data_IF_304037304781
#
_entry.id   IF_304037304781
#
_cell.length_a   1.000
_cell.length_b   1.000
_cell.length_c   1.000
_cell.angle_alpha   90.00
_cell.angle_beta   90.00
_cell.angle_gamma   90.00
#
_symmetry.space_group_name_H-M   'P 1'
#
loop_
_entity.id
_entity.type
_entity.pdbx_description
1 polymer ?
#
# COMPACT_ATOMS: atom_id res chain seq x y z
N UNK A 1 -26.88 -55.45 64.91
CA UNK A 1 -27.53 -54.93 63.62
C UNK A 1 -27.13 -53.78 63.32
N UNK A 2 -26.26 -53.64 62.27
CA UNK A 2 -25.15 -52.62 61.72
C UNK A 2 -25.52 -51.20 60.78
N UNK A 3 -25.47 -50.38 61.14
CA UNK A 3 -26.01 -48.94 60.43
C UNK A 3 -24.71 -48.66 59.53
N UNK A 4 -24.69 -49.14 58.61
CA UNK A 4 -23.50 -48.70 57.24
C UNK A 4 -24.01 -46.79 57.08
N UNK A 5 -22.59 -45.69 57.23
CA UNK A 5 -23.20 -45.11 56.86
C UNK A 5 -22.36 -44.86 55.25
N UNK A 6 -23.29 -44.06 53.79
CA UNK A 6 -22.94 -43.80 52.74
C UNK A 6 -22.35 -42.95 52.47
N UNK A 7 -21.27 -43.08 52.05
CA UNK A 7 -20.67 -41.81 51.53
C UNK A 7 -20.95 -41.33 50.23
N UNK A 8 -21.77 -40.18 50.17
CA UNK A 8 -22.07 -39.40 48.82
C UNK A 8 -20.41 -39.18 48.16
N UNK A 9 -20.31 -39.50 47.02
CA UNK A 9 -18.66 -38.91 46.27
C UNK A 9 -19.82 -37.68 45.39
N UNK A 10 -19.14 -36.32 45.59
CA UNK A 10 -19.53 -35.19 44.61
C UNK A 10 -18.77 -35.33 43.36
N UNK A 11 -19.08 -35.33 42.65
CA UNK A 11 -18.50 -35.59 40.71
C UNK A 11 -18.63 -33.89 40.81
N UNK A 12 -17.39 -33.69 40.28
CA UNK A 12 -16.94 -32.39 40.34
C UNK A 12 -17.24 -32.09 38.69
N UNK A 13 -18.10 -31.15 37.86
CA UNK A 13 -18.66 -31.46 36.58
C UNK A 13 -17.39 -30.02 36.18
N UNK A 14 -16.44 -30.71 35.59
CA UNK A 14 -15.31 -29.57 35.02
C UNK A 14 -16.52 -29.26 33.65
N UNK A 15 -17.05 -28.02 33.70
CA UNK A 15 -17.47 -27.37 32.63
C UNK A 15 -16.28 -27.32 31.61
N UNK A 16 -16.29 -26.96 30.57
CA UNK A 16 -15.39 -26.74 29.41
C UNK A 16 -15.08 -25.47 29.09
N UNK A 17 -14.08 -24.79 29.78
CA UNK A 17 -13.50 -23.33 29.83
C UNK A 17 -13.71 -23.31 27.82
N UNK A 18 -14.33 -22.63 27.29
CA UNK A 18 -14.17 -22.17 25.55
C UNK A 18 -13.45 -21.10 25.77
N UNK A 19 -11.77 -21.90 25.34
CA UNK A 19 -10.78 -21.16 25.04
C UNK A 19 -11.32 -19.90 24.37
N UNK A 20 -11.46 -19.08 24.78
CA UNK A 20 -11.70 -17.43 23.99
C UNK A 20 -10.57 -17.55 22.56
N UNK A 21 -11.04 -17.16 21.46
CA UNK A 21 -10.49 -17.53 20.13
C UNK A 21 -9.56 -16.28 20.07
N UNK A 22 -8.28 -16.98 19.44
CA UNK A 22 -7.58 -16.10 19.53
C UNK A 22 -7.68 -14.79 18.27
N UNK A 23 -6.97 -13.77 18.62
CA UNK A 23 -7.29 -12.50 17.55
C UNK A 23 -6.60 -13.08 16.49
N UNK A 24 -7.53 -12.29 15.17
CA UNK A 24 -7.03 -13.10 13.93
C UNK A 24 -6.68 -11.56 13.33
N UNK A 25 -5.78 -11.32 12.04
CA UNK A 25 -5.84 -11.02 10.82
C UNK A 25 -6.31 -11.38 9.62
N UNK A 26 -7.91 -10.93 8.52
CA UNK A 26 -8.10 -11.34 8.14
C UNK A 26 -8.31 -10.12 6.96
N UNK A 27 -8.03 -10.68 5.54
CA UNK A 27 -7.79 -9.82 4.25
C UNK A 27 -9.22 -8.86 4.24
N UNK A 28 -9.19 -7.80 3.91
CA UNK A 28 -10.18 -7.10 3.72
C UNK A 28 -10.12 -6.66 1.72
N UNK A 29 -10.52 -7.05 1.18
CA UNK A 29 -11.53 -8.01 0.87
C UNK A 29 -11.09 -9.24 1.16
N UNK A 30 -11.99 -10.60 1.62
CA UNK A 30 -11.98 -11.39 2.04
C UNK A 30 -10.89 -12.12 1.36
N UNK A 31 -11.20 -12.28 0.03
CA UNK A 31 -10.32 -12.54 -0.94
C UNK A 31 -9.61 -11.81 -1.49
N UNK A 32 -8.19 -11.67 -1.21
CA UNK A 32 -7.21 -10.88 -1.73
C UNK A 32 -6.74 -11.18 -2.81
N UNK A 33 -6.96 -10.61 -4.02
CA UNK A 33 -6.69 -10.75 -5.98
C UNK A 33 -5.78 -9.70 -5.89
N UNK A 34 -4.73 -10.41 -6.77
CA UNK A 34 -3.66 -9.60 -7.71
C UNK A 34 -4.01 -8.42 -8.06
N UNK A 35 -3.29 -7.19 -7.76
CA UNK A 35 -3.49 -5.80 -8.26
C UNK A 35 -5.30 -5.10 -8.05
N UNK A 36 -5.56 -5.80 -7.13
CA UNK A 36 -6.42 -5.27 -6.09
C UNK A 36 -5.74 -4.27 -5.03
N UNK A 37 -6.66 -3.47 -4.54
CA UNK A 37 -6.16 -3.13 -3.10
C UNK A 37 -6.51 -3.76 -2.09
N UNK A 38 -5.38 -4.45 -1.72
CA UNK A 38 -5.54 -5.48 -0.08
C UNK A 38 -5.53 -4.54 1.28
N UNK A 39 -6.66 -4.78 1.90
CA UNK A 39 -6.61 -4.36 3.85
C UNK A 39 -6.20 -5.71 4.41
N UNK A 40 -6.00 -5.38 5.66
CA UNK A 40 -6.08 -6.35 6.70
C UNK A 40 -7.01 -5.50 8.14
N UNK A 41 -7.96 -6.49 8.56
CA UNK A 41 -8.68 -5.82 9.68
C UNK A 41 -8.05 -7.03 10.56
N UNK A 42 -8.22 -6.52 12.04
CA UNK A 42 -8.01 -7.35 13.37
C UNK A 42 -9.49 -8.02 13.76
N UNK A 43 -9.44 -8.97 13.93
CA UNK A 43 -10.70 -9.46 14.26
C UNK A 43 -10.17 -10.48 15.92
N UNK A 44 -11.60 -10.33 16.69
CA UNK A 44 -11.58 -11.33 18.35
C UNK A 44 -10.64 -10.58 19.04
N UNK A 45 -9.83 -9.31 18.84
CA UNK A 45 -8.82 -8.70 19.36
C UNK A 45 -10.12 -8.09 21.23
N UNK A 46 -9.49 -8.30 22.12
CA UNK A 46 -10.02 -8.01 23.50
C UNK A 46 -10.12 -6.88 24.01
N UNK A 47 -9.05 -5.65 23.37
CA UNK A 47 -8.72 -4.37 24.40
C UNK A 47 -9.12 -3.59 23.16
N UNK A 48 -9.57 -2.53 23.57
CA UNK A 48 -9.48 -1.38 23.06
C UNK A 48 -8.34 -1.19 22.34
N UNK A 49 -8.15 -0.95 20.51
CA UNK A 49 -7.25 -0.16 19.94
C UNK A 49 -7.39 1.06 19.67
N UNK A 50 -6.62 2.02 20.57
CA UNK A 50 -6.46 3.16 20.93
C UNK A 50 -6.17 4.31 19.54
N UNK A 51 -5.20 3.47 18.77
CA UNK A 51 -4.97 4.48 17.19
C UNK A 51 -5.02 3.25 16.10
N UNK A 52 -6.11 3.76 15.19
CA UNK A 52 -6.28 2.70 13.91
C UNK A 52 -4.80 2.94 13.81
N UNK A 53 -4.65 1.11 13.53
CA UNK A 53 -3.51 1.11 13.16
C UNK A 53 -3.29 1.58 11.42
N UNK A 54 -2.70 2.42 11.15
CA UNK A 54 -2.65 3.30 9.75
C UNK A 54 -1.50 2.97 8.82
N UNK A 55 -0.04 2.75 9.38
CA UNK A 55 0.86 2.25 9.72
C UNK A 55 1.54 0.20 10.06
N UNK A 56 2.44 0.43 8.77
CA UNK A 56 2.82 -0.97 8.64
C UNK A 56 3.85 -0.57 7.85
N UNK A 57 4.85 -1.78 7.80
CA UNK A 57 6.12 -2.10 7.10
C UNK A 57 5.91 -3.51 6.51
N UNK A 58 6.63 -3.54 4.92
CA UNK A 58 6.80 -4.97 4.71
C UNK A 58 8.26 -5.19 4.60
N UNK A 59 8.33 -6.46 4.64
CA UNK A 59 9.84 -7.08 4.64
C UNK A 59 9.79 -7.94 3.84
N UNK A 60 10.16 -8.16 2.47
CA UNK A 60 9.84 -9.14 1.94
C UNK A 60 8.41 -9.05 1.44
N UNK A 61 7.88 -10.74 2.32
CA UNK A 61 6.54 -10.90 2.13
C UNK A 61 6.45 -10.98 3.35
N UNK A 62 6.67 -10.12 4.13
CA UNK A 62 5.49 -10.15 5.76
C UNK A 62 5.75 -8.86 6.14
N UNK A 63 4.20 -8.52 6.13
CA UNK A 63 3.90 -7.29 6.58
C UNK A 63 3.82 -7.68 8.38
N UNK A 64 4.75 -6.24 8.76
CA UNK A 64 4.92 -6.22 10.40
C UNK A 64 3.82 -5.22 10.83
N UNK A 65 2.48 -5.07 11.20
CA UNK A 65 2.08 -4.05 11.69
C UNK A 65 1.47 -3.33 12.88
N UNK A 66 1.99 -2.49 13.26
CA UNK A 66 1.82 -1.83 15.02
C UNK A 66 0.49 -1.44 15.50
N UNK A 67 -0.29 -1.93 16.57
CA UNK A 67 -1.23 -1.31 17.49
C UNK A 67 -1.06 -0.95 18.12
N UNK A 68 -1.69 0.10 18.93
CA UNK A 68 -1.67 0.46 20.34
C UNK A 68 -3.01 0.39 20.50
N UNK A 69 -3.20 -0.48 22.36
CA UNK A 69 -3.99 -0.54 22.90
C UNK A 69 -3.80 -0.19 24.27
N UNK A 70 -4.61 0.14 24.72
CA UNK A 70 -5.11 0.66 26.31
C UNK A 70 -6.04 -0.59 27.08
N UNK A 71 -5.26 -1.61 27.86
CA UNK A 71 -6.10 -2.34 29.09
C UNK A 71 -7.17 -1.14 30.20
N UNK A 72 -6.81 -0.32 30.09
CA UNK A 72 -7.42 0.23 31.43
C UNK A 72 -7.99 1.98 30.66
N UNK A 73 -9.17 1.51 30.04
CA UNK A 73 -9.86 2.75 29.78
C UNK A 73 -10.63 3.86 30.80
N UNK A 74 -10.44 5.08 30.21
CA UNK A 74 -11.33 6.08 31.20
C UNK A 74 -11.83 6.88 30.08
N UNK A 75 -12.27 7.48 29.47
CA UNK A 75 -12.25 8.16 28.41
C UNK A 75 -13.79 8.32 27.49
N UNK A 76 -14.20 10.11 27.87
CA UNK A 76 -15.71 9.77 26.82
C UNK A 76 -15.24 9.52 24.97
N UNK A 77 -14.40 8.85 24.74
CA UNK A 77 -14.17 8.87 23.25
C UNK A 77 -14.81 7.25 22.67
N UNK A 78 -15.20 7.33 21.83
CA UNK A 78 -16.65 6.35 20.80
C UNK A 78 -15.48 5.31 20.53
N UNK A 79 -16.07 4.16 21.05
CA UNK A 79 -15.67 2.87 20.74
C UNK A 79 -15.87 1.95 19.16
N UNK A 80 -15.67 3.26 17.94
CA UNK A 80 -15.93 3.27 16.60
C UNK A 80 -15.04 3.15 15.75
N UNK A 81 -13.41 4.16 16.07
CA UNK A 81 -12.22 3.69 15.74
C UNK A 81 -11.57 2.30 15.48
N UNK A 82 -12.58 1.28 15.60
CA UNK A 82 -11.88 0.05 15.85
C UNK A 82 -12.20 -1.10 14.19
N UNK A 83 -12.66 -0.44 12.86
CA UNK A 83 -12.75 -1.13 11.81
C UNK A 83 -12.26 -0.55 10.67
N UNK A 84 -11.46 -0.01 10.82
CA UNK A 84 -10.47 0.97 9.67
C UNK A 84 -9.68 -0.30 9.17
N UNK A 85 -9.60 -1.07 7.95
CA UNK A 85 -8.55 -1.88 7.26
C UNK A 85 -7.32 -1.12 6.94
N UNK A 86 -6.03 -1.97 7.62
CA UNK A 86 -4.88 -1.35 7.19
C UNK A 86 -4.22 -1.54 5.82
N UNK A 87 -4.10 -0.45 4.63
CA UNK A 87 -4.47 -0.33 3.14
C UNK A 87 -2.82 -1.02 2.78
N UNK A 88 -2.91 -2.43 2.93
CA UNK A 88 -1.57 -3.18 2.29
C UNK A 88 -1.18 -2.81 0.66
N UNK A 89 -1.93 -2.02 0.17
CA UNK A 89 -1.45 -1.73 -1.23
C UNK A 89 -2.27 -2.74 -2.00
N UNK A 90 -1.68 -3.00 -3.59
CA UNK A 90 -1.64 -3.74 -4.78
C UNK A 90 -0.41 -4.80 -4.35
N UNK A 91 -0.91 -6.05 -3.70
CA UNK A 91 0.29 -6.81 -4.10
C UNK A 91 0.37 -7.72 -5.48
N UNK A 92 1.04 -8.77 -5.91
CA UNK A 92 1.63 -9.51 -6.59
C UNK A 92 0.67 -10.98 -5.69
N UNK A 93 0.61 -11.82 -7.01
CA UNK A 93 -0.09 -13.02 -6.60
C UNK A 93 0.83 -14.05 -5.64
N UNK A 94 0.77 -14.79 -4.45
CA UNK A 94 1.59 -15.02 -3.57
C UNK A 94 0.96 -15.21 -2.34
N UNK A 95 2.09 -15.82 -1.60
CA UNK A 95 2.08 -16.13 -0.16
C UNK A 95 2.78 -15.14 0.58
N UNK A 96 2.16 -14.34 1.61
CA UNK A 96 2.48 -13.07 2.53
C UNK A 96 2.08 -13.93 4.31
N UNK A 97 2.97 -13.13 4.89
CA UNK A 97 2.71 -13.29 6.11
C UNK A 97 2.48 -11.76 6.42
N UNK A 98 0.78 -11.44 7.57
CA UNK A 98 1.25 -10.54 8.06
C UNK A 98 1.18 -10.50 9.77
N UNK A 99 1.69 -10.13 10.34
CA UNK A 99 1.72 -9.53 11.42
C UNK A 99 1.22 -8.50 12.48
N UNK A 100 0.79 -8.54 13.07
CA UNK A 100 0.12 -7.50 14.28
C UNK A 100 0.84 -7.47 15.33
N UNK A 101 1.53 -6.30 15.79
CA UNK A 101 2.16 -6.20 17.16
C UNK A 101 1.34 -5.47 17.77
N UNK A 102 0.41 -5.86 18.90
CA UNK A 102 0.16 -5.21 19.65
C UNK A 102 0.83 -4.73 20.91
N UNK A 103 1.05 -3.33 20.84
CA UNK A 103 1.95 -2.27 22.12
C UNK A 103 1.05 -1.72 22.98
N UNK A 104 1.06 -2.51 24.05
CA UNK A 104 0.07 -2.00 25.42
C UNK A 104 0.99 -0.53 25.91
N UNK A 105 -0.18 0.70 25.54
CA UNK A 105 0.24 1.93 26.13
C UNK A 105 0.47 2.23 27.60
N UNK A 106 -0.32 1.54 27.87
CA UNK A 106 -0.12 1.59 30.21
C UNK A 106 1.00 1.05 30.27
N UNK A 107 1.92 0.12 29.71
CA UNK A 107 2.86 -0.97 30.19
C UNK A 107 3.82 -0.35 28.54
N UNK A 108 4.39 0.32 28.24
CA UNK A 108 5.62 0.40 27.12
C UNK A 108 7.03 -0.18 26.67
N UNK A 109 7.47 -0.28 27.83
CA UNK A 109 8.18 -1.55 28.30
C UNK A 109 8.18 -3.02 28.06
N UNK A 110 7.10 -3.23 27.71
CA UNK A 110 6.10 -4.73 27.76
C UNK A 110 7.08 -5.29 26.49
N UNK A 111 6.70 -6.67 26.33
CA UNK A 111 6.92 -7.25 24.85
C UNK A 111 5.83 -7.38 23.92
N UNK A 112 5.49 -6.15 22.69
CA UNK A 112 4.26 -6.58 22.02
C UNK A 112 3.94 -8.11 21.68
N UNK A 113 2.22 -7.79 22.02
CA UNK A 113 1.86 -9.32 21.68
C UNK A 113 1.70 -9.59 20.60
N UNK A 114 1.46 -10.84 19.63
CA UNK A 114 1.99 -10.95 18.18
C UNK A 114 0.93 -12.16 17.97
N UNK A 115 0.35 -11.20 16.86
CA UNK A 115 -1.14 -12.08 16.30
C UNK A 115 -0.37 -12.20 14.55
N UNK A 116 0.17 -13.54 14.04
CA UNK A 116 0.33 -14.11 12.93
C UNK A 116 -1.25 -14.75 12.12
N UNK A 117 -1.08 -14.11 11.14
CA UNK A 117 -2.07 -14.92 9.92
C UNK A 117 -1.15 -14.99 8.46
N UNK A 118 -1.41 -16.08 7.87
CA UNK A 118 -1.04 -15.94 6.60
C UNK A 118 -1.95 -15.36 5.84
N UNK A 119 -1.73 -14.58 4.39
CA UNK A 119 -2.30 -13.71 3.88
C UNK A 119 -1.95 -14.26 1.72
N UNK A 120 -2.93 -15.21 1.75
CA UNK A 120 -2.69 -15.91 0.50
C UNK A 120 -3.29 -14.19 -0.74
N UNK A 121 -2.70 -13.88 -1.19
CA UNK A 121 -3.25 -12.96 -2.53
C UNK A 121 -2.98 -14.14 -3.54
N UNK A 122 -4.23 -14.33 -3.94
CA UNK A 122 -4.34 -14.88 -5.39
C UNK A 122 -4.41 -14.31 -6.47
N UNK A 123 -4.21 -15.25 -7.95
CA UNK A 123 -4.77 -14.90 -8.95
C UNK A 123 -6.63 -14.64 -9.22
N UNK A 124 -6.81 -13.45 -9.51
CA UNK A 124 -8.54 -13.85 -10.11
C UNK A 124 -8.06 -14.89 -11.17
N UNK A 125 -9.07 -16.06 -10.70
CA UNK A 125 -9.10 -17.34 -11.53
C UNK A 125 -9.85 -17.16 -12.91
N UNK A 126 -10.46 -15.87 -13.18
CA UNK A 126 -11.63 -15.93 -14.20
C UNK A 126 -11.14 -14.66 -15.40
N UNK A 127 -10.32 -13.87 -14.43
CA UNK A 127 -9.72 -12.80 -15.45
C UNK A 127 -8.50 -12.53 -15.26
N UNK A 128 -8.03 -11.59 -16.28
CA UNK A 128 -6.84 -10.93 -16.61
C UNK A 128 -6.30 -10.01 -15.63
N UNK A 129 -5.12 -10.16 -14.89
CA UNK A 129 -4.82 -8.82 -14.29
C UNK A 129 -3.57 -8.38 -14.32
N UNK A 130 -3.45 -6.89 -14.19
CA UNK A 130 -2.34 -6.29 -14.01
C UNK A 130 -1.92 -5.82 -12.75
N UNK A 131 -0.46 -5.73 -12.24
CA UNK A 131 0.07 -5.41 -11.21
C UNK A 131 1.31 -4.11 -11.89
N UNK A 132 1.34 -3.70 -11.27
CA UNK A 132 -0.18 -2.44 -10.75
C UNK A 132 -1.14 -2.59 -11.53
N UNK A 133 -2.20 -2.31 -11.04
CA UNK A 133 -3.68 -2.27 -11.85
C UNK A 133 -3.71 -1.08 -12.97
N UNK A 134 -2.92 0.12 -12.38
CA UNK A 134 -2.99 0.94 -13.22
C UNK A 134 -1.26 1.19 -13.32
N UNK A 135 -0.80 0.42 -14.10
CA UNK A 135 1.09 0.70 -14.60
C UNK A 135 1.18 2.07 -14.80
N UNK A 136 2.18 2.72 -14.48
CA UNK A 136 3.07 3.90 -14.81
C UNK A 136 3.05 3.78 -16.75
N UNK A 137 3.29 4.73 -17.35
CA UNK A 137 3.47 4.90 -18.79
C UNK A 137 4.82 4.84 -18.72
N UNK A 138 5.25 3.96 -19.76
CA UNK A 138 7.06 3.46 -20.07
C UNK A 138 7.77 3.10 -18.91
N UNK A 139 6.74 2.31 -18.12
CA UNK A 139 7.57 1.47 -16.92
C UNK A 139 6.78 -0.10 -17.04
N UNK A 140 7.94 -1.01 -16.44
CA UNK A 140 7.82 -2.35 -16.79
C UNK A 140 6.57 -2.85 -15.44
N UNK A 141 5.86 -3.33 -16.58
CA UNK A 141 4.74 -4.42 -15.48
C UNK A 141 4.22 -5.48 -15.59
N UNK A 142 3.28 -6.40 -14.50
CA UNK A 142 3.27 -7.42 -14.84
C UNK A 142 1.85 -7.84 -15.02
N UNK A 143 1.36 -8.85 -15.99
CA UNK A 143 0.09 -9.34 -16.45
C UNK A 143 0.22 -10.62 -15.27
N UNK A 144 -0.78 -11.50 -14.86
CA UNK A 144 -1.56 -12.09 -14.45
C UNK A 144 -2.31 -13.02 -15.08
N UNK A 145 -2.06 -14.31 -16.53
CA UNK A 145 -2.87 -15.18 -16.52
C UNK A 145 -3.39 -16.11 -15.75
N UNK A 146 -5.02 -15.78 -15.92
CA UNK A 146 -5.38 -17.28 -14.89
C UNK A 146 -5.33 -18.26 -15.91
N UNK A 147 -5.53 -19.73 -15.72
CA UNK A 147 -6.11 -20.88 -16.71
C UNK A 147 -6.80 -21.60 -15.43
N UNK A 148 -7.94 -22.43 -15.95
CA UNK A 148 -8.84 -23.40 -15.24
C UNK A 148 -7.68 -24.73 -15.86
N UNK A 149 -7.31 -24.82 -16.54
CA UNK A 149 -6.65 -26.03 -16.66
C UNK A 149 -5.05 -25.92 -16.14
N UNK A 150 -3.73 -26.98 -16.07
CA UNK A 150 -2.85 -26.57 -16.31
C UNK A 150 -2.35 -26.73 -17.70
N UNK A 151 -1.11 -25.26 -17.41
CA UNK A 151 -0.71 -24.99 -18.94
C UNK A 151 0.65 -24.55 -19.11
N UNK A 152 0.98 -24.38 -19.94
CA UNK A 152 2.72 -24.39 -19.73
C UNK A 152 3.42 -22.91 -19.97
N UNK A 153 4.13 -22.89 -19.08
CA UNK A 153 4.89 -21.28 -18.68
C UNK A 153 5.97 -20.90 -19.82
N UNK A 154 6.33 -22.27 -20.54
CA UNK A 154 7.42 -21.96 -21.71
C UNK A 154 6.73 -21.96 -22.94
N UNK A 155 5.59 -21.95 -23.26
CA UNK A 155 4.78 -21.97 -24.21
C UNK A 155 4.02 -20.50 -24.46
N UNK A 156 4.63 -19.32 -23.26
CA UNK A 156 3.38 -18.27 -23.45
C UNK A 156 4.68 -16.98 -24.25
N UNK A 157 3.92 -16.55 -24.81
CA UNK A 157 3.75 -15.59 -25.98
C UNK A 157 2.82 -13.75 -25.97
N UNK A 158 4.01 -12.91 -25.23
CA UNK A 158 3.71 -11.57 -25.73
C UNK A 158 4.06 -11.02 -26.90
N UNK A 159 2.51 -10.11 -27.52
CA UNK A 159 2.30 -9.76 -28.74
C UNK A 159 1.68 -8.47 -28.27
N UNK A 160 1.59 -7.26 -29.39
CA UNK A 160 0.88 -6.08 -29.40
C UNK A 160 0.32 -5.95 -30.58
N UNK A 161 -0.61 -5.69 -30.89
CA UNK A 161 -1.27 -5.32 -32.07
C UNK A 161 -2.88 -3.85 -31.43
N UNK A 162 -1.93 -2.44 -31.79
CA UNK A 162 -2.81 -1.46 -31.61
C UNK A 162 -2.77 -1.00 -30.22
N UNK A 163 -3.50 -1.33 -29.60
CA UNK A 163 -4.29 -1.22 -28.49
C UNK A 163 -4.42 -2.48 -27.70
N UNK A 164 -4.44 -3.65 -28.04
CA UNK A 164 -4.26 -4.89 -27.77
C UNK A 164 -3.07 -5.02 -26.72
N UNK A 165 -2.64 -5.72 -25.77
CA UNK A 165 -1.73 -6.12 -25.13
C UNK A 165 -1.92 -7.92 -25.24
N UNK A 166 -1.52 -8.29 -25.99
CA UNK A 166 -2.03 -9.68 -26.42
C UNK A 166 -1.08 -11.62 -25.34
N UNK A 167 -1.59 -12.07 -25.03
CA UNK A 167 -0.83 -13.25 -24.83
C UNK A 167 -1.41 -14.61 -24.45
N UNK A 168 -0.53 -15.11 -25.61
CA UNK A 168 -0.96 -16.63 -26.68
C UNK A 168 -0.38 -17.70 -25.51
N UNK A 169 -1.34 -18.57 -24.93
CA UNK A 169 -0.37 -19.61 -24.18
C UNK A 169 -1.20 -21.29 -24.63
N UNK A 170 -0.18 -22.05 -24.32
CA UNK A 170 -0.90 -23.60 -24.36
C UNK A 170 -1.07 -23.90 -23.18
N UNK A 171 -2.50 -24.91 -22.78
CA UNK A 171 -2.95 -25.30 -21.76
C UNK A 171 -3.22 -26.99 -22.39
N UNK A 172 -3.20 -28.49 -20.87
CA UNK A 172 -3.71 -29.25 -20.97
C UNK A 172 -4.63 -29.52 -20.79
N UNK A 173 -6.01 -29.66 -21.41
CA UNK A 173 -7.17 -29.81 -21.35
C UNK A 173 -7.59 -31.44 -20.08
N UNK A 174 -7.03 -32.01 -20.19
CA UNK A 174 -7.53 -33.44 -19.87
C UNK A 174 -6.69 -33.12 -17.66
N UNK A 175 -6.10 -32.25 -17.56
CA UNK A 175 -5.59 -31.82 -15.85
C UNK A 175 -6.27 -30.34 -15.52
N UNK A 176 -7.24 -30.67 -14.90
CA UNK A 176 -7.95 -29.27 -14.44
C UNK A 176 -7.09 -28.83 -13.16
N UNK A 177 -7.45 -27.63 -12.64
CA UNK A 177 -6.93 -27.08 -11.87
C UNK A 177 -7.74 -27.59 -10.34
N UNK A 178 -9.19 -28.28 -9.55
CA UNK A 178 -9.61 -28.30 -8.89
C UNK A 178 -10.12 -29.67 -8.67
N UNK A 179 -10.16 -30.70 -7.98
CA UNK A 179 -10.06 -29.99 -6.83
C UNK A 179 -9.20 -30.16 -5.69
N UNK A 180 -8.33 -29.34 -5.20
CA UNK A 180 -7.35 -29.14 -3.79
C UNK A 180 -7.89 -30.06 -2.85
N UNK A 181 -8.00 -31.06 -2.43
CA UNK A 181 -8.25 -31.83 -1.26
C UNK A 181 -6.88 -32.78 -1.31
N UNK A 182 -6.12 -32.64 -0.39
CA UNK A 182 -4.68 -33.03 -0.04
C UNK A 182 -3.60 -33.15 -0.89
N UNK A 183 -3.06 -31.99 -1.24
CA UNK A 183 -1.42 -31.53 -1.55
C UNK A 183 -0.60 -32.28 -2.44
N UNK A 184 -1.40 -32.25 -3.52
CA UNK A 184 -0.89 -32.85 -4.88
C UNK A 184 0.02 -31.87 -5.61
N UNK A 185 1.30 -31.74 -6.04
CA UNK A 185 1.74 -30.98 -6.61
C UNK A 185 1.72 -31.26 -7.85
N UNK A 186 0.84 -30.31 -8.74
CA UNK A 186 0.96 -30.22 -10.28
C UNK A 186 2.20 -31.14 -11.00
N UNK A 187 1.52 -31.38 -12.75
CA UNK A 187 2.40 -31.95 -13.44
C UNK A 187 4.07 -30.97 -13.37
N UNK A 188 5.17 -31.91 -13.42
CA UNK A 188 6.48 -31.22 -13.59
C UNK A 188 6.53 -30.04 -14.63
N UNK A 189 6.78 -28.72 -14.67
CA UNK A 189 6.48 -27.61 -15.58
C UNK A 189 5.09 -27.15 -15.63
N UNK A 190 3.85 -27.48 -15.61
CA UNK A 190 2.74 -26.92 -15.86
C UNK A 190 2.33 -25.78 -14.02
N UNK A 191 1.08 -24.64 -14.64
CA UNK A 191 1.00 -24.54 -13.26
C UNK A 191 -0.38 -23.84 -13.67
N UNK A 192 -1.32 -23.27 -12.83
CA UNK A 192 -2.66 -23.05 -12.71
C UNK A 192 -2.53 -21.40 -13.46
N UNK A 193 -1.56 -20.33 -13.51
CA UNK A 193 -1.51 -19.03 -13.87
C UNK A 193 0.07 -19.06 -14.01
N UNK A 194 0.31 -17.80 -15.14
CA UNK A 194 1.20 -17.35 -15.74
C UNK A 194 1.39 -15.84 -15.04
N UNK A 195 2.97 -15.53 -15.19
CA UNK A 195 3.17 -14.02 -14.98
C UNK A 195 3.91 -13.56 -16.45
N UNK A 196 3.58 -12.34 -16.91
CA UNK A 196 4.30 -12.04 -18.29
C UNK A 196 4.84 -10.34 -18.26
N UNK A 197 5.53 -9.78 -18.11
CA UNK A 197 6.34 -8.55 -18.42
C UNK A 197 5.69 -7.55 -19.06
N UNK A 198 4.99 -7.28 -18.63
CA UNK A 198 5.21 -5.99 -20.24
C UNK A 198 6.22 -5.34 -20.07
N UNK A 199 7.19 -5.13 -21.08
CA UNK A 199 8.08 -3.34 -21.29
C UNK A 199 7.06 -2.26 -21.82
N UNK A 200 7.48 -1.13 -21.45
CA UNK A 200 6.16 -0.06 -20.55
C UNK A 200 5.91 0.00 -22.48
N UNK A 201 4.08 1.21 -21.76
CA UNK A 201 3.55 1.28 -22.74
C UNK A 201 3.59 2.78 -22.80
N UNK A 202 3.12 3.16 -23.71
CA UNK A 202 2.58 4.57 -24.23
C UNK A 202 1.46 4.43 -23.15
N UNK A 203 1.24 6.05 -22.70
CA UNK A 203 -0.08 6.57 -21.79
C UNK A 203 -1.22 5.89 -22.74
N UNK A 204 -2.26 5.40 -22.04
CA UNK A 204 -3.61 5.07 -22.68
C UNK A 204 -4.75 3.97 -22.51
N UNK A 205 -5.74 3.95 -23.05
CA UNK A 205 -6.62 2.65 -22.77
C UNK A 205 -6.21 1.29 -23.69
N UNK A 206 -5.57 0.31 -22.60
CA UNK A 206 -5.13 -0.36 -23.82
C UNK A 206 -6.39 -2.16 -23.84
N UNK A 207 -6.36 -2.86 -24.26
CA UNK A 207 -6.96 -4.19 -23.69
C UNK A 207 -5.56 -5.23 -23.29
N UNK A 208 -5.99 -5.94 -22.27
CA UNK A 208 -5.35 -7.39 -22.33
C UNK A 208 -6.20 -8.17 -22.76
N UNK A 209 -5.73 -9.33 -23.27
CA UNK A 209 -6.43 -10.28 -24.02
C UNK A 209 -5.83 -11.34 -23.82
N UNK A 210 -6.27 -12.71 -23.45
CA UNK A 210 -5.24 -13.82 -23.94
C UNK A 210 -5.89 -15.32 -24.80
N UNK A 211 -5.36 -15.80 -25.18
CA UNK A 211 -5.96 -17.06 -25.33
C UNK A 211 -4.95 -18.25 -25.48
N UNK A 212 -5.49 -19.10 -24.59
CA UNK A 212 -5.26 -20.28 -24.22
C UNK A 212 -5.10 -21.35 -25.44
N UNK A 213 -4.83 -21.92 -26.34
CA UNK A 213 -4.61 -23.07 -27.34
C UNK A 213 -4.32 -24.29 -26.63
N UNK A 214 -5.23 -25.37 -26.86
CA UNK A 214 -4.93 -26.61 -26.07
C UNK A 214 -3.68 -27.11 -26.61
N UNK A 215 -2.81 -28.02 -26.04
CA UNK A 215 -1.96 -28.84 -26.69
C UNK A 215 -1.81 -29.92 -26.79
N UNK A 216 -3.08 -30.27 -27.34
CA UNK A 216 -3.22 -31.46 -27.80
C UNK A 216 -4.98 -31.29 -28.55
N UNK A 217 -4.13 -31.45 -30.22
CA UNK A 217 -5.05 -30.84 -31.40
C UNK A 217 -6.86 -31.22 -31.76
N UNK A 218 -6.91 -32.63 -30.95
CA UNK A 218 -8.24 -33.67 -30.90
C UNK A 218 -9.24 -32.54 -30.03
N UNK A 219 -8.74 -31.13 -28.57
CA UNK A 219 -9.29 -30.71 -28.37
C UNK A 219 -9.38 -29.21 -29.12
N UNK A 220 -10.51 -28.67 -29.11
CA UNK A 220 -11.01 -27.83 -30.35
C UNK A 220 -11.21 -26.44 -29.41
N UNK A 221 -11.46 -26.29 -28.03
CA UNK A 221 -11.92 -25.33 -26.52
C UNK A 221 -10.66 -24.49 -27.07
N UNK A 222 -10.71 -23.37 -26.98
CA UNK A 222 -9.78 -22.45 -26.47
C UNK A 222 -10.03 -21.40 -25.18
N UNK A 223 -9.59 -21.29 -24.38
CA UNK A 223 -9.87 -20.34 -23.41
C UNK A 223 -9.11 -19.01 -23.60
N UNK A 224 -10.26 -17.73 -23.90
CA UNK A 224 -9.81 -16.54 -24.02
C UNK A 224 -10.24 -15.70 -22.52
N UNK A 225 -9.44 -14.70 -21.93
CA UNK A 225 -9.81 -13.77 -21.58
C UNK A 225 -10.03 -12.02 -21.93
N UNK A 226 -10.68 -11.63 -21.21
CA UNK A 226 -9.94 -9.82 -21.92
C UNK A 226 -10.35 -8.77 -21.11
N UNK A 227 -9.44 -7.98 -20.32
CA UNK A 227 -9.58 -7.00 -19.18
C UNK A 227 -9.27 -5.48 -19.81
N UNK A 228 -10.15 -4.47 -19.67
CA UNK A 228 -9.49 -3.45 -19.73
C UNK A 228 -8.16 -2.54 -18.84
N UNK A 229 -7.14 -2.49 -19.69
CA UNK A 229 -6.12 -1.72 -19.04
C UNK A 229 -5.75 -0.05 -19.06
N UNK A 230 -5.48 0.59 -18.11
CA UNK A 230 -5.28 1.78 -17.86
C UNK A 230 -3.62 1.88 -17.83
N UNK A 231 -3.29 2.71 -18.46
CA UNK A 231 -1.25 2.68 -18.40
C UNK A 231 -1.72 4.63 -18.25
N UNK A 232 -1.15 4.73 -16.97
CA UNK A 232 -1.17 6.09 -16.83
C UNK A 232 0.18 7.14 -16.57
N UNK A 233 0.56 8.18 -16.96
CA UNK A 233 1.59 9.31 -16.46
C UNK A 233 1.56 9.73 -15.37
N UNK A 234 0.29 9.48 -14.40
CA UNK A 234 0.35 9.79 -12.97
C UNK A 234 0.62 8.71 -12.07
N UNK A 235 1.37 8.37 -11.17
CA UNK A 235 1.63 7.80 -10.09
C UNK A 235 1.12 8.19 -8.46
N UNK A 236 1.13 7.47 -7.59
CA UNK A 236 0.68 7.70 -6.48
C UNK A 236 1.84 7.91 -5.59
N UNK A 237 1.66 9.63 -4.77
CA UNK A 237 2.34 9.98 -3.84
C UNK A 237 1.93 9.37 -2.57
N UNK A 238 2.68 8.77 -1.80
CA UNK A 238 2.50 7.98 -0.43
C UNK A 238 3.11 8.66 0.66
N UNK A 239 2.20 9.05 1.83
CA UNK A 239 2.58 9.54 2.98
C UNK A 239 2.81 8.11 3.86
N UNK A 240 4.24 8.61 4.50
CA UNK A 240 4.74 7.82 5.31
C UNK A 240 5.04 9.12 6.98
N UNK A 241 5.02 8.35 8.20
CA UNK A 241 5.12 8.48 9.66
C UNK A 241 6.05 8.06 10.06
N UNK A 242 7.16 8.12 10.85
CA UNK A 242 8.40 8.11 11.60
C UNK A 242 8.12 8.64 13.14
N UNK A 243 7.92 7.16 13.74
CA UNK A 243 7.03 7.39 15.31
C UNK A 243 8.20 8.46 16.42
N UNK A 244 9.31 7.53 16.28
CA UNK A 244 10.83 8.25 16.91
C UNK A 244 11.09 9.77 16.81
N UNK A 245 10.66 10.21 16.37
CA UNK A 245 10.98 11.58 15.61
C UNK A 245 9.47 12.45 15.46
N UNK A 246 8.30 12.05 15.53
CA UNK A 246 6.74 12.55 15.10
C UNK A 246 6.33 13.30 14.08
N UNK A 247 7.39 12.08 12.76
CA UNK A 247 7.50 13.53 11.54
C UNK A 247 6.49 12.36 10.38
N UNK A 248 6.22 13.53 9.18
CA UNK A 248 5.53 12.89 8.29
C UNK A 248 6.46 13.25 6.14
N UNK A 249 6.54 12.04 5.75
CA UNK A 249 7.31 12.49 4.58
C UNK A 249 6.45 12.03 3.59
N UNK A 250 6.26 12.27 2.67
CA UNK A 250 5.71 12.32 1.30
C UNK A 250 6.45 11.90 0.16
N UNK A 251 6.51 10.68 -0.55
CA UNK A 251 6.83 10.78 -2.04
C UNK A 251 6.26 9.63 -2.63
N UNK A 252 6.99 9.77 -4.04
CA UNK A 252 6.28 8.89 -4.96
C UNK A 252 7.52 8.97 -6.25
N UNK A 253 8.53 8.67 -5.46
CA UNK A 253 9.74 8.18 -5.45
C UNK A 253 10.10 6.68 -5.22
N UNK A 254 9.66 5.74 -6.47
CA UNK A 254 9.68 3.73 -6.45
C UNK A 254 10.94 3.28 -4.97
N UNK A 255 12.38 3.97 -5.36
CA UNK A 255 13.43 3.94 -4.46
C UNK A 255 13.32 3.72 -3.10
N UNK A 256 13.06 5.34 -2.89
CA UNK A 256 12.61 5.97 -1.58
C UNK A 256 11.19 4.90 -0.87
N UNK A 257 10.28 4.60 -1.44
CA UNK A 257 9.13 3.71 -1.12
C UNK A 257 9.72 2.55 -0.99
N UNK A 258 11.06 1.81 -1.65
CA UNK A 258 11.04 0.52 -1.91
C UNK A 258 11.98 0.76 0.17
N UNK A 259 12.76 1.78 0.33
CA UNK A 259 13.65 2.14 1.47
C UNK A 259 12.84 2.29 2.57
N UNK A 260 12.02 3.09 2.12
CA UNK A 260 11.00 3.25 3.68
C UNK A 260 10.25 2.66 4.10
N UNK A 261 9.38 1.48 2.76
CA UNK A 261 8.65 -0.14 3.24
C UNK A 261 9.80 -1.06 3.82
N UNK A 262 10.97 -0.85 4.61
CA UNK A 262 11.45 -1.58 5.62
C UNK A 262 11.70 -1.20 6.82
N UNK A 263 11.61 -2.71 7.69
CA UNK A 263 11.44 -1.78 9.42
C UNK A 263 12.32 -1.63 9.98
N UNK A 264 13.41 -1.79 9.28
CA UNK A 264 14.71 -0.79 9.53
C UNK A 264 14.95 0.66 8.88
N UNK A 265 13.63 1.14 8.63
CA UNK A 265 13.76 2.50 8.52
C UNK A 265 13.21 3.33 9.55
N UNK A 266 12.11 2.62 10.42
CA UNK A 266 11.57 3.24 11.35
C UNK A 266 10.03 4.26 10.68
N UNK A 267 10.32 4.21 9.33
CA UNK A 267 9.23 4.48 8.59
C UNK A 267 7.88 3.60 8.49
N UNK A 268 6.56 3.64 8.30
CA UNK A 268 5.51 3.30 7.93
C UNK A 268 4.76 4.16 7.51
N UNK A 269 4.28 3.56 6.54
CA UNK A 269 2.28 4.13 5.60
C UNK A 269 1.69 4.55 6.42
N UNK A 270 0.90 5.62 5.78
CA UNK A 270 -0.45 6.07 6.49
C UNK A 270 -1.94 5.88 6.06
N UNK A 271 -1.60 5.06 4.58
CA UNK A 271 -3.27 5.07 3.78
C UNK A 271 -3.04 6.06 3.19
N UNK A 272 -2.31 7.57 3.51
CA UNK A 272 -3.04 9.02 2.71
C UNK A 272 -2.08 8.81 1.33
N UNK A 273 -2.32 8.94 0.36
CA UNK A 273 -2.02 9.16 -1.04
C UNK A 273 -2.94 10.10 -2.16
N UNK A 274 -2.12 10.54 -3.43
CA UNK A 274 -2.77 11.40 -3.91
C UNK A 274 -2.15 11.26 -5.51
N UNK A 275 -2.23 11.80 -6.37
CA UNK A 275 -1.93 11.28 -8.09
C UNK A 275 -0.98 12.29 -7.98
N UNK A 276 0.16 12.39 -8.42
CA UNK A 276 1.26 13.25 -8.87
C UNK A 276 2.25 12.62 -10.43
N UNK A 277 2.31 13.48 -10.93
CA UNK A 277 3.11 13.21 -12.50
C UNK A 277 5.01 13.20 -11.58
N UNK A 278 5.41 12.11 -12.47
CA UNK A 278 7.10 11.80 -12.11
C UNK A 278 7.78 12.88 -12.91
N UNK A 279 7.04 12.85 -14.34
CA UNK A 279 7.79 13.39 -15.43
C UNK A 279 6.61 14.70 -16.12
N UNK A 280 7.37 15.54 -16.44
CA UNK A 280 7.17 16.86 -17.22
C UNK A 280 6.17 16.61 -18.55
N UNK A 281 6.59 15.33 -19.24
CA UNK A 281 6.08 14.90 -20.44
C UNK A 281 4.80 14.23 -20.46
N UNK A 282 4.57 13.97 -19.51
CA UNK A 282 3.38 12.79 -18.63
C UNK A 282 2.68 14.07 -17.88
N UNK A 283 2.36 14.90 -17.65
CA UNK A 283 1.79 16.12 -16.68
C UNK A 283 0.91 16.68 -17.54
N UNK A 284 -0.64 17.16 -17.44
CA UNK A 284 -1.16 17.81 -17.68
C UNK A 284 -0.66 19.21 -17.86
N UNK A 285 -1.33 20.13 -18.91
CA UNK A 285 -0.77 22.03 -19.69
C UNK A 285 -0.96 22.57 -18.02
N UNK A 286 0.11 23.17 -17.60
CA UNK A 286 0.13 24.34 -16.43
C UNK A 286 0.91 23.39 -15.68
N UNK A 287 0.88 21.72 -15.34
CA UNK A 287 1.73 21.59 -14.31
C UNK A 287 3.21 22.12 -13.69
N UNK A 288 3.47 22.34 -12.58
CA UNK A 288 4.79 22.82 -12.19
C UNK A 288 5.27 21.59 -12.18
N UNK A 289 6.72 22.22 -11.98
CA UNK A 289 7.40 21.26 -10.79
C UNK A 289 7.90 21.30 -9.13
N UNK A 290 7.54 20.41 -9.07
CA UNK A 290 7.59 19.96 -7.65
C UNK A 290 8.66 20.49 -7.06
N UNK A 291 9.71 21.47 -6.23
CA UNK A 291 11.06 21.76 -5.63
C UNK A 291 10.78 21.03 -4.50
N UNK A 292 11.90 19.64 -4.05
CA UNK A 292 11.84 19.03 -2.76
C UNK A 292 12.88 19.88 -1.73
N UNK A 293 13.43 20.63 -0.52
CA UNK A 293 14.19 20.32 0.02
C UNK A 293 13.86 20.05 1.77
N UNK A 294 14.85 19.57 2.14
CA UNK A 294 15.51 18.87 3.47
C UNK A 294 16.21 20.23 4.14
N UNK A 295 16.09 20.31 5.37
CA UNK A 295 16.21 21.42 6.61
C UNK A 295 16.98 20.39 7.44
N UNK A 296 18.32 20.11 7.36
CA UNK A 296 19.06 19.03 8.46
C UNK A 296 18.80 19.41 9.87
N UNK A 297 18.91 20.86 10.47
CA UNK A 297 18.59 21.28 11.65
C UNK A 297 17.20 20.73 12.10
N UNK A 298 16.12 20.99 11.41
CA UNK A 298 14.61 20.81 11.55
C UNK A 298 14.43 19.33 11.06
N UNK A 299 15.29 17.96 10.29
CA UNK A 299 14.70 16.92 10.13
C UNK A 299 13.61 17.21 9.10
N UNK A 300 13.11 18.06 8.62
CA UNK A 300 11.87 18.61 8.23
C UNK A 300 11.94 18.77 6.20
N UNK A 301 10.88 17.82 5.80
CA UNK A 301 11.15 18.41 4.16
C UNK A 301 9.81 19.24 3.84
N UNK A 302 10.44 20.31 2.99
CA UNK A 302 9.11 21.48 2.58
C UNK A 302 8.93 20.89 0.91
N UNK A 303 7.78 20.70 0.30
CA UNK A 303 7.42 20.85 -1.53
C UNK A 303 6.85 21.97 -1.65
N UNK A 304 7.56 22.43 -2.66
CA UNK A 304 6.26 23.49 -3.50
C UNK A 304 6.52 23.51 -4.88
N UNK A 305 5.14 23.61 -5.51
CA UNK A 305 5.12 23.86 -6.71
C UNK A 305 4.87 25.41 -7.24
N UNK A 306 4.88 26.34 -6.27
CA UNK A 306 5.15 28.07 -6.29
C UNK A 306 6.39 28.12 -6.76
N UNK A 307 6.78 28.72 -8.15
CA UNK A 307 8.28 29.04 -8.43
C UNK A 307 8.58 30.17 -7.71
N UNK A 308 8.04 30.71 -7.32
CA UNK A 308 8.92 32.06 -6.57
C UNK A 308 9.30 31.59 -4.87
N UNK A 309 8.27 30.83 -4.36
CA UNK A 309 9.11 30.05 -3.16
C UNK A 309 9.66 28.97 -2.90
N UNK A 310 10.18 28.39 -4.91
CA UNK A 310 10.95 27.48 -4.75
C UNK A 310 12.29 28.52 -5.12
N UNK A 311 12.22 29.17 -6.09
CA UNK A 311 13.43 30.37 -6.26
C UNK A 311 13.95 30.68 -4.96
N UNK A 312 13.12 31.24 -4.38
CA UNK A 312 14.03 32.33 -3.03
C UNK A 312 14.32 31.06 -1.85
N UNK A 313 13.67 30.00 -1.94
CA UNK A 313 14.71 28.93 -0.67
C UNK A 313 16.09 28.61 -1.28
N UNK A 314 16.32 28.03 -2.71
CA UNK A 314 17.40 28.29 -3.08
C UNK A 314 18.71 28.85 -3.27
N UNK A 315 17.85 30.86 -3.49
CA UNK A 315 19.03 31.64 -3.11
C UNK A 315 19.25 31.80 -1.33
N UNK A 316 18.06 31.52 -0.65
CA UNK A 316 18.29 31.39 0.78
C UNK A 316 19.85 30.22 0.97
N UNK A 317 19.18 29.26 0.26
CA UNK A 317 20.52 27.93 0.58
C UNK A 317 21.65 28.16 0.52
N UNK A 318 22.33 29.62 -0.87
CA UNK A 318 23.19 29.78 -2.01
C UNK A 318 23.72 30.75 -0.88
N UNK A 319 22.76 31.77 -0.35
CA UNK A 319 23.40 32.90 0.86
C UNK A 319 24.07 31.99 1.99
N UNK A 320 23.26 31.05 2.63
CA UNK A 320 23.37 30.25 4.10
C UNK A 320 24.73 29.43 3.30
N UNK A 321 24.63 28.78 2.57
CA UNK A 321 25.66 28.03 2.17
C UNK A 321 27.29 29.16 2.15
N UNK A 322 27.14 30.14 1.43
CA UNK A 322 28.53 31.19 1.79
C UNK A 322 28.76 31.78 2.74
N UNK A 323 27.77 31.49 3.65
CA UNK A 323 28.02 32.11 4.98
C UNK A 323 28.69 31.08 5.93
N UNK A 324 28.19 29.88 5.99
CA UNK A 324 29.18 28.79 6.43
C UNK A 324 30.18 28.64 5.77
N UNK A 325 30.49 28.46 4.43
CA UNK A 325 31.81 28.14 4.08
C UNK A 325 33.09 29.04 4.64
N UNK A 326 32.56 30.21 5.13
CA UNK A 326 33.56 31.12 6.16
C UNK A 326 34.19 30.76 7.28
N UNK A 327 33.02 29.93 8.15
CA UNK A 327 32.92 29.32 9.32
C UNK A 327 33.48 28.06 9.60
N UNK A 328 33.22 27.41 8.36
CA UNK A 328 33.43 25.80 8.23
C UNK A 328 32.54 24.72 9.17
N UNK A 329 31.29 25.45 9.58
CA UNK A 329 29.97 24.80 9.83
C UNK A 329 29.56 24.12 9.22
N UNK A 330 28.56 22.84 9.52
CA UNK A 330 27.72 22.19 9.13
C UNK A 330 26.57 23.37 8.52
N UNK A 331 26.30 22.76 7.36
CA UNK A 331 24.91 23.22 6.78
C UNK A 331 23.47 23.25 7.70
N UNK A 332 22.68 23.82 8.04
CA UNK A 332 21.58 23.72 8.72
C UNK A 332 20.65 24.13 8.52
N UNK A 333 20.35 24.88 6.86
CA UNK A 333 19.26 25.40 6.27
C UNK A 333 18.56 24.30 5.38
N UNK A 334 17.60 24.85 4.74
CA UNK A 334 16.96 24.40 3.41
C UNK A 334 17.98 23.71 2.26
N UNK A 335 18.00 22.78 2.49
CA UNK A 335 18.91 21.88 1.35
C UNK A 335 18.19 21.89 -0.22
N UNK A 336 18.46 22.23 -1.38
CA UNK A 336 17.55 21.66 -2.71
C UNK A 336 18.14 20.12 -2.33
N UNK A 337 17.07 19.71 -3.37
CA UNK A 337 16.91 18.41 -3.40
C UNK A 337 16.69 18.07 -4.57
N UNK A 338 15.73 18.83 -5.44
CA UNK A 338 15.78 18.61 -6.49
C UNK A 338 13.89 18.18 -7.05
N UNK A 339 13.78 18.64 -8.30
CA UNK A 339 12.31 18.06 -8.63
C UNK A 339 12.00 16.76 -8.10
N UNK A 340 10.63 16.78 -7.66
CA UNK A 340 10.28 15.56 -7.27
C UNK A 340 9.04 14.70 -7.81
N UNK A 341 8.34 15.65 -8.60
CA UNK A 341 6.89 15.41 -9.42
C UNK A 341 6.71 16.93 -9.86
N UNK A 342 5.71 16.74 -10.96
CA UNK A 342 5.24 17.80 -11.25
C UNK A 342 3.31 17.54 -10.69
N UNK A 343 3.25 18.62 -10.59
CA UNK A 343 1.73 19.13 -9.86
C UNK A 343 1.06 19.73 -10.38
N UNK A 344 -0.51 20.30 -10.50
CA UNK A 344 -0.76 21.19 -11.28
C UNK A 344 -1.44 22.08 -9.63
N UNK A 345 -1.29 23.04 -10.22
CA UNK A 345 -1.38 24.68 -8.69
C UNK A 345 -2.85 24.75 -8.77
N UNK A 346 -3.65 25.04 -7.42
CA UNK A 346 -4.78 25.88 -7.24
C UNK A 346 -5.06 27.29 -8.03
N UNK A 347 -5.95 27.59 -8.35
CA UNK A 347 -6.41 29.12 -8.25
C UNK A 347 -6.95 29.81 -7.57
N UNK A 348 -6.59 30.72 -6.59
CA UNK A 348 -7.31 31.56 -5.39
C UNK A 348 -7.46 30.25 -4.34
N UNK A 349 -6.61 29.48 -4.29
CA UNK A 349 -6.61 28.60 -3.16
C UNK A 349 -7.66 27.61 -3.90
N UNK A 350 -8.30 27.45 -4.75
CA UNK A 350 -9.10 26.57 -5.46
C UNK A 350 -8.75 25.54 -6.45
N UNK A 351 -9.12 24.29 -6.83
CA UNK A 351 -8.58 23.22 -7.81
C UNK A 351 -10.00 23.68 -8.81
N UNK A 352 -9.42 23.27 -10.25
CA UNK A 352 -10.57 23.61 -11.30
C UNK A 352 -11.41 21.93 -11.20
N UNK A 353 -12.60 22.27 -11.59
CA UNK A 353 -13.69 21.61 -12.21
C UNK A 353 -12.67 19.94 -12.20
N UNK A 354 -13.53 18.69 -11.68
CA UNK A 354 -12.37 17.27 -12.40
C UNK A 354 -11.17 17.22 -11.52
N UNK A 355 -10.94 18.27 -10.77
CA UNK A 355 -9.59 17.64 -9.94
C UNK A 355 -10.00 18.18 -8.05
N UNK A 356 -9.73 17.88 -7.01
CA UNK A 356 -9.52 17.92 -5.83
C UNK A 356 -8.26 18.26 -4.83
N UNK A 357 -8.35 19.28 -4.01
CA UNK A 357 -7.33 19.98 -3.21
C UNK A 357 -6.02 18.79 -2.94
N UNK A 358 -5.13 18.98 -2.85
CA UNK A 358 -3.85 18.41 -1.85
C UNK A 358 -3.47 19.58 -1.32
N UNK A 359 -3.97 19.54 0.16
CA UNK A 359 -3.99 20.45 1.18
C UNK A 359 -2.64 20.42 1.92
N UNK A 360 -1.76 21.49 2.57
CA UNK A 360 -0.68 21.63 3.41
C UNK A 360 -1.48 22.42 4.89
N UNK A 361 -0.74 21.31 5.65
CA UNK A 361 -0.72 21.99 7.29
C UNK A 361 0.63 22.30 7.65
N UNK A 362 1.16 23.13 8.47
CA UNK A 362 2.11 23.33 8.80
C UNK A 362 2.36 23.07 10.75
N UNK A 363 3.25 22.45 11.52
CA UNK A 363 3.28 22.53 13.03
C UNK A 363 4.37 23.73 13.01
N UNK A 364 4.98 24.63 11.98
CA UNK A 364 5.93 25.16 12.45
C UNK A 364 7.23 24.50 11.47
N UNK A 365 8.02 23.53 11.43
CA UNK A 365 9.15 23.11 10.77
C UNK A 365 8.45 21.80 9.82
N UNK A 366 7.50 21.65 10.14
CA UNK A 366 7.56 20.50 9.42
C UNK A 366 5.89 20.70 8.94
N UNK A 367 5.94 20.04 7.33
CA UNK A 367 4.34 20.42 6.92
C UNK A 367 3.89 18.47 6.24
N UNK A 368 2.70 18.87 6.31
CA UNK A 368 1.68 17.49 5.91
C UNK A 368 1.30 17.81 4.86
N UNK A 369 0.78 16.71 3.95
CA UNK A 369 0.05 17.05 2.38
C UNK A 369 -0.79 16.45 2.45
N UNK A 370 -2.36 16.89 1.99
CA UNK A 370 -3.06 16.17 2.45
C UNK A 370 -4.57 15.99 1.43
N UNK A 371 -4.66 14.98 0.94
CA UNK A 371 -6.12 15.01 -0.57
C UNK A 371 -7.55 15.14 0.17
N UNK A 372 -7.74 14.42 1.04
CA UNK A 372 -8.75 13.91 2.13
C UNK A 372 -8.84 14.99 3.18
N UNK A 373 -9.94 15.45 2.75
CA UNK A 373 -10.79 16.63 3.39
C UNK A 373 -10.94 15.97 4.79
N UNK A 374 -11.13 14.98 5.55
CA UNK A 374 -11.26 14.41 6.95
C UNK A 374 -10.14 14.71 7.78
N UNK A 375 -9.01 14.24 6.98
CA UNK A 375 -7.42 13.98 7.47
C UNK A 375 -7.37 15.46 7.51
N UNK A 376 -7.47 16.37 6.49
CA UNK A 376 -6.87 17.62 6.47
C UNK A 376 -7.90 18.69 7.57
N UNK A 377 -9.09 18.36 7.79
CA UNK A 377 -9.97 18.77 9.05
C UNK A 377 -9.28 18.51 10.54
N UNK A 378 -9.08 17.47 10.42
CA UNK A 378 -7.87 16.91 12.01
C UNK A 378 -7.24 17.32 12.02
N UNK A 379 -6.27 17.82 11.17
CA UNK A 379 -5.05 18.87 11.62
C UNK A 379 -5.53 20.46 12.25
N UNK A 380 -6.06 20.68 12.06
CA UNK A 380 -6.66 21.62 12.14
C UNK A 380 -6.73 21.98 14.34
N UNK A 381 -6.55 20.95 14.56
CA UNK A 381 -6.12 21.06 16.35
C UNK A 381 -5.10 21.13 17.03
N UNK A 382 -3.67 20.90 15.81
CA UNK A 382 -2.32 20.67 16.10
C UNK A 382 -1.33 21.27 15.23
N UNK A 383 -2.55 22.22 14.05
CA UNK A 383 -1.37 22.41 12.60
C UNK A 383 -1.98 23.52 12.53
N UNK A 384 -1.15 24.73 11.86
CA UNK A 384 -1.89 25.71 10.83
C UNK A 384 -2.14 25.13 9.35
N UNK A 385 -3.15 25.20 9.18
CA UNK A 385 -4.06 24.99 7.98
C UNK A 385 -3.51 26.39 6.78
N UNK A 386 -2.80 25.56 6.08
CA UNK A 386 -2.23 26.43 4.49
C UNK A 386 -2.87 26.79 3.74
N UNK A 387 -3.84 25.94 3.50
CA UNK A 387 -5.03 25.59 2.37
C UNK A 387 -4.37 24.82 1.10
N UNK A 388 -4.63 24.77 0.18
CA UNK A 388 -4.16 23.83 -1.56
C UNK A 388 -3.21 24.40 -1.92
N UNK A 389 -2.15 23.14 -2.16
CA UNK A 389 -0.87 23.75 -2.93
C UNK A 389 -0.58 23.33 -4.12
N UNK A 390 -1.78 21.66 -4.25
CA UNK A 390 -1.35 21.21 -5.42
C UNK A 390 -3.36 20.57 -5.89
N UNK A 391 -3.32 20.84 -6.69
CA UNK A 391 -4.19 19.77 -7.27
C UNK A 391 -4.10 18.31 -7.98
N UNK A 392 -4.94 17.74 -7.55
CA UNK A 392 -4.78 16.34 -7.85
C UNK A 392 -6.00 15.45 -8.88
N UNK A 393 -5.84 14.87 -9.61
CA UNK A 393 -7.35 14.10 -10.39
C UNK A 393 -8.05 13.82 -8.83
N UNK A 394 -9.66 13.91 -9.53
CA UNK A 394 -10.84 13.28 -8.45
C UNK A 394 -10.63 11.20 -8.50
#
# INVERSE_FOLDING_TARGET
MNLKKKILAAALVLAPTLAAAQATLTPYPSQAVAGSMISVKINGWQWPTYAPATRYVRQGNTFIIDFEYASDFFGPSRPDFWDIPVPLGELPAGTYNVQARMIDTANPNAAPQVISSPLTVATDAQHLQSVPSKPHASENFDIYVPSSYYFDPASVKLTYDGNIVRVDYRFDPRQPVTPMLAGMSGPPGLVSWTRVTVSGLPPGDYWMYSVGSPNDPSFTNYYIAYEPLQVRTSVEAIEYYAEATDRYFVTSTASEITTLDQQSSGWKRTGQQFEVWPQAAGAPAGAQPVCRFYAPSLGAHYHTAIGAECAWLRDLETQERATISKSGDAFKGWAYEGVTFYAVLPSNGQCADGWKPVNRGSDGPHRRYASDMQVYGSMAFAWKQEGAVFCTPR
#
